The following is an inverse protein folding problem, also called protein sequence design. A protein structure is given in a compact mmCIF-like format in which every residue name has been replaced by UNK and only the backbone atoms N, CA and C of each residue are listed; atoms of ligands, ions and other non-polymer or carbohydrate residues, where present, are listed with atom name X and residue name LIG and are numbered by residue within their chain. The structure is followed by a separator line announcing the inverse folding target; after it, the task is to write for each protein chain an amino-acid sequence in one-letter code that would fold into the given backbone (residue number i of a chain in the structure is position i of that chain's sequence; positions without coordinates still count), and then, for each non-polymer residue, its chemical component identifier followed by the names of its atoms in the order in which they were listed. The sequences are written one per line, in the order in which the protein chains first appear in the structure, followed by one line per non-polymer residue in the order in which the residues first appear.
data_IF_455241638508
#
_entry.id   IF_455241638508
#
_cell.length_a   1.000
_cell.length_b   1.000
_cell.length_c   1.000
_cell.angle_alpha   90.00
_cell.angle_beta   90.00
_cell.angle_gamma   90.00
#
_symmetry.space_group_name_H-M   'P 1'
#
loop_
_entity.id
_entity.type
_entity.pdbx_description
1 polymer ?
#
# COMPACT_ATOMS: atom_id res chain seq x y z
N UNK A 1 26.69 -15.86 -4.40
CA UNK A 1 25.40 -15.94 -3.42
C UNK A 1 25.52 -16.35 -2.03
N UNK A 2 26.38 -16.14 -1.14
CA UNK A 2 26.89 -16.82 0.13
C UNK A 2 26.53 -15.75 1.17
N UNK A 3 25.80 -14.53 0.74
CA UNK A 3 25.38 -13.33 1.72
C UNK A 3 23.70 -13.18 2.04
N UNK A 4 23.01 -14.58 1.40
CA UNK A 4 21.69 -13.69 1.21
C UNK A 4 21.00 -14.99 2.06
N UNK A 5 21.72 -15.85 2.90
CA UNK A 5 21.66 -16.43 3.56
C UNK A 5 20.95 -16.22 5.26
N UNK A 6 20.11 -16.37 5.95
CA UNK A 6 20.06 -15.72 7.09
C UNK A 6 20.51 -17.07 8.29
N UNK A 7 21.12 -16.60 9.08
CA UNK A 7 22.54 -17.47 10.24
C UNK A 7 21.30 -18.02 11.14
N UNK A 8 20.13 -17.93 11.39
CA UNK A 8 19.54 -19.10 12.09
C UNK A 8 17.52 -18.37 11.64
N UNK A 9 16.91 -19.34 12.23
CA UNK A 9 15.38 -19.15 12.11
C UNK A 9 15.08 -17.92 12.73
N UNK A 10 15.20 -17.70 13.82
CA UNK A 10 14.88 -16.62 14.70
C UNK A 10 15.22 -15.46 14.45
N UNK A 11 16.26 -15.16 13.49
CA UNK A 11 16.85 -13.71 12.42
C UNK A 11 15.27 -13.66 11.66
N UNK A 12 14.83 -14.97 11.17
CA UNK A 12 14.11 -14.41 9.92
C UNK A 12 12.59 -14.25 10.41
N UNK A 13 12.25 -14.87 12.20
CA UNK A 13 11.17 -14.50 12.33
C UNK A 13 11.41 -13.09 13.11
N UNK A 14 12.16 -12.59 13.67
CA UNK A 14 12.58 -10.94 14.22
C UNK A 14 12.24 -10.24 12.49
N UNK A 15 13.25 -10.48 11.78
CA UNK A 15 12.93 -9.65 10.26
C UNK A 15 11.34 -9.72 10.07
N UNK A 16 10.80 -10.70 9.90
CA UNK A 16 9.19 -10.53 9.97
C UNK A 16 8.62 -9.77 10.55
N UNK A 17 8.51 -9.94 11.64
CA UNK A 17 8.27 -9.37 13.06
C UNK A 17 8.50 -7.86 12.86
N UNK A 18 9.70 -7.21 12.21
CA UNK A 18 9.80 -6.07 12.16
C UNK A 18 9.50 -5.58 11.02
N UNK A 19 9.20 -6.32 9.42
CA UNK A 19 8.31 -5.95 8.73
C UNK A 19 7.06 -5.36 8.60
N UNK A 20 6.74 -6.21 9.78
CA UNK A 20 5.18 -5.82 10.07
C UNK A 20 4.73 -4.41 10.49
N UNK A 21 5.65 -3.52 11.19
CA UNK A 21 5.69 -3.09 11.78
C UNK A 21 6.26 -1.64 10.71
N UNK A 22 7.11 -1.93 9.70
CA UNK A 22 7.07 -0.90 8.26
C UNK A 22 6.14 -0.88 7.46
N UNK A 23 5.48 -1.81 7.43
CA UNK A 23 4.01 -1.59 6.67
C UNK A 23 3.05 -0.79 7.32
N UNK A 24 2.57 0.44 6.52
CA UNK A 24 1.35 1.36 7.17
C UNK A 24 0.36 1.01 6.61
N UNK A 25 -0.70 0.72 7.88
CA UNK A 25 -2.07 0.49 7.74
C UNK A 25 -2.91 1.38 7.09
N UNK A 26 -2.05 2.29 6.80
CA UNK A 26 -2.52 3.29 5.49
C UNK A 26 -3.05 3.10 4.28
N UNK A 27 -4.17 2.06 4.07
CA UNK A 27 -4.95 1.57 2.85
C UNK A 27 -5.82 3.03 1.78
N UNK A 28 -5.33 3.64 1.84
CA UNK A 28 -6.26 4.93 1.26
C UNK A 28 -5.48 5.16 -0.18
N UNK A 29 -5.77 5.83 -1.09
CA UNK A 29 -5.87 5.94 -2.52
C UNK A 29 -5.07 7.10 -2.38
N UNK A 30 -3.47 7.29 -2.30
CA UNK A 30 -2.81 8.37 -2.56
C UNK A 30 -2.51 9.00 -4.16
N UNK A 31 -3.37 10.30 -3.92
CA UNK A 31 -3.43 11.09 -4.62
C UNK A 31 -2.35 11.65 -5.39
N UNK A 32 -1.10 12.02 -4.52
CA UNK A 32 0.11 12.17 -5.23
C UNK A 32 0.51 11.02 -6.52
N UNK A 33 0.67 10.06 -5.79
CA UNK A 33 1.27 8.64 -6.34
C UNK A 33 0.26 8.52 -7.84
N UNK A 34 -0.87 9.22 -7.69
CA UNK A 34 -2.36 8.65 -9.11
C UNK A 34 -1.68 9.95 -9.96
N UNK A 35 -1.32 10.94 -9.49
CA UNK A 35 -1.37 12.43 -10.28
C UNK A 35 0.40 12.09 -11.50
N UNK A 36 1.55 11.18 -10.56
CA UNK A 36 2.74 10.98 -11.03
C UNK A 36 2.54 9.85 -11.90
N UNK A 37 1.38 8.88 -11.79
CA UNK A 37 0.91 7.43 -12.97
C UNK A 37 0.77 8.83 -14.18
N UNK A 38 -0.85 9.47 -13.72
CA UNK A 38 -1.20 10.38 -14.75
C UNK A 38 -0.01 11.00 -15.53
N UNK A 39 0.48 11.54 -15.21
CA UNK A 39 2.11 12.50 -15.59
C UNK A 39 2.35 11.69 -16.76
N UNK A 40 2.75 10.54 -16.30
CA UNK A 40 3.50 9.50 -17.00
C UNK A 40 2.59 8.77 -18.18
N UNK A 41 1.24 8.62 -17.98
CA UNK A 41 0.99 7.97 -18.94
C UNK A 41 0.34 9.13 -20.46
N UNK A 42 0.37 10.52 -19.47
CA UNK A 42 0.14 11.33 -20.83
C UNK A 42 2.00 12.02 -21.49
N UNK A 43 2.65 11.41 -21.30
CA UNK A 43 3.56 11.68 -21.94
C UNK A 43 3.36 10.52 -23.33
N UNK A 44 2.79 9.45 -22.95
CA UNK A 44 3.29 8.25 -24.13
C UNK A 44 1.86 7.94 -25.03
N UNK A 45 0.49 8.31 -24.40
CA UNK A 45 -0.66 8.26 -24.44
C UNK A 45 -1.68 9.86 -24.23
N UNK A 46 -1.73 10.57 -25.20
CA UNK A 46 -2.68 11.41 -25.70
C UNK A 46 -3.80 11.72 -25.30
N UNK A 47 -4.87 10.78 -25.38
CA UNK A 47 -5.83 10.61 -24.65
C UNK A 47 -6.15 11.25 -22.80
N UNK A 48 -5.01 10.96 -22.26
CA UNK A 48 -4.78 10.82 -20.63
C UNK A 48 -5.12 12.34 -20.54
N UNK A 49 -4.60 13.31 -21.29
CA UNK A 49 -4.16 14.70 -20.93
C UNK A 49 -5.36 15.26 -20.46
N UNK A 50 -6.52 14.73 -21.17
CA UNK A 50 -8.38 15.22 -20.70
C UNK A 50 -8.91 14.49 -19.51
N UNK A 51 -8.10 13.27 -18.42
CA UNK A 51 -8.46 12.77 -17.55
C UNK A 51 -7.87 13.70 -15.95
N UNK A 52 -9.06 13.72 -15.16
CA UNK A 52 -8.38 14.82 -13.82
C UNK A 52 -8.00 13.47 -12.96
N UNK A 53 -7.22 13.27 -12.28
CA UNK A 53 -6.48 12.24 -11.25
C UNK A 53 -7.49 12.27 -10.30
N UNK A 54 -8.43 13.08 -9.90
CA UNK A 54 -9.66 12.93 -8.47
C UNK A 54 -10.01 12.17 -9.27
N UNK A 55 -10.67 12.11 -10.23
CA UNK A 55 -12.16 11.55 -11.19
C UNK A 55 -11.82 9.85 -11.01
N UNK A 56 -10.86 9.68 -11.16
CA UNK A 56 -10.24 8.40 -10.95
C UNK A 56 -10.20 7.54 -9.69
N UNK A 57 -10.31 8.15 -8.88
CA UNK A 57 -10.24 7.90 -7.42
C UNK A 57 -11.45 6.96 -6.84
N UNK A 58 -11.31 5.48 -6.47
CA UNK A 58 -12.64 4.51 -6.24
C UNK A 58 -12.32 4.50 -4.71
N UNK A 59 -12.89 5.10 -3.80
CA UNK A 59 -12.81 4.32 -2.13
C UNK A 59 -13.74 3.57 -1.83
N UNK A 60 -14.83 3.19 -2.79
CA UNK A 60 -15.25 1.68 -2.61
C UNK A 60 -14.15 0.76 -1.80
N UNK A 61 -13.25 0.19 -2.50
CA UNK A 61 -12.53 -1.23 -2.18
C UNK A 61 -12.38 -0.35 -1.00
N UNK A 62 -11.36 0.48 -0.24
CA UNK A 62 -10.97 0.91 0.74
C UNK A 62 -11.65 0.74 1.86
N UNK A 63 -13.46 1.50 1.69
CA UNK A 63 -14.44 1.12 2.42
C UNK A 63 -15.24 -0.29 3.02
N UNK A 64 -14.57 -1.10 1.89
CA UNK A 64 -15.66 -2.51 1.84
C UNK A 64 -14.38 -3.23 2.68
N UNK A 65 -12.95 -2.64 2.33
CA UNK A 65 -12.19 -3.68 3.52
C UNK A 65 -12.00 -3.07 4.89
N UNK A 66 -12.32 -1.57 5.19
CA UNK A 66 -12.41 -1.35 5.92
C UNK A 66 -13.73 -1.89 7.27
N UNK A 67 -14.70 -2.10 6.63
CA UNK A 67 -15.93 -2.81 7.61
C UNK A 67 -15.57 -4.22 7.56
N UNK A 68 -14.73 -5.28 7.31
CA UNK A 68 -14.39 -6.13 7.65
C UNK A 68 -13.99 -6.58 8.55
N UNK A 69 -14.31 -7.82 9.45
CA UNK A 69 -13.84 -7.65 11.07
C UNK A 69 -12.13 -7.85 11.08
N UNK A 70 -11.08 -8.46 10.05
CA UNK A 70 -10.17 -8.54 9.98
C UNK A 70 -9.65 -7.06 10.34
N UNK A 71 -9.85 -6.14 9.04
CA UNK A 71 -9.26 -4.85 9.20
C UNK A 71 -9.41 -4.27 10.84
N UNK A 72 -10.43 -4.16 11.11
CA UNK A 72 -10.79 -3.65 12.70
C UNK A 72 -10.25 -4.49 13.70
N UNK A 73 -10.04 -5.62 13.59
CA UNK A 73 -9.13 -6.43 14.68
C UNK A 73 -7.45 -6.12 14.50
N UNK A 74 -7.33 -5.77 12.93
CA UNK A 74 -5.71 -5.31 12.74
C UNK A 74 -5.86 -3.88 13.31
N UNK A 75 -6.66 -3.19 12.76
CA UNK A 75 -6.33 -1.82 13.82
C UNK A 75 -6.50 -1.26 14.93
N UNK A 76 -7.28 -2.45 15.58
CA UNK A 76 -7.26 -2.23 17.53
C UNK A 76 -5.75 -2.83 17.65
N UNK A 77 -5.23 -4.04 16.92
CA UNK A 77 -4.31 -4.33 17.75
C UNK A 77 -2.34 -3.62 17.81
N UNK A 78 -2.89 -2.46 16.33
CA UNK A 78 -1.76 -1.38 16.01
C UNK A 78 -1.99 -0.53 17.26
N UNK A 79 -2.86 -0.15 17.97
CA UNK A 79 -3.26 0.69 18.77
C UNK A 79 -2.77 0.43 19.81
N UNK A 80 -2.28 -0.68 20.66
CA UNK A 80 -2.26 -1.49 22.00
C UNK A 80 -0.30 -1.23 21.84
#
# INVERSE_FOLDING_TARGET
MKNLRLKNVQEAESGYQALQWLYSLDIKPNLKGIQNMHRLLAMTNPKMKGVRSEDVIDEGPVQRVEKTAFYQDLVARAKR
#
